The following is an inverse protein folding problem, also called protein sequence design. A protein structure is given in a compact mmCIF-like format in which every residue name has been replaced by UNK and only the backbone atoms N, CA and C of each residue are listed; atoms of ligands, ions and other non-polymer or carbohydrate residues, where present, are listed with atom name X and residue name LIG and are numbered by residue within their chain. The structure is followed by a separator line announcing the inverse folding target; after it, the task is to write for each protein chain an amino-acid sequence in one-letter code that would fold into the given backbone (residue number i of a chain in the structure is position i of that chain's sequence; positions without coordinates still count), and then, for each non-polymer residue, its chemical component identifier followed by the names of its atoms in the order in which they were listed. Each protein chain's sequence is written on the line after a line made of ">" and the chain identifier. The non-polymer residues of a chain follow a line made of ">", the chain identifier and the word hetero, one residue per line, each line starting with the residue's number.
data_IF_067003663399
#
_entry.id   IF_067003663399
#
_cell.length_a   1.000
_cell.length_b   1.000
_cell.length_c   1.000
_cell.angle_alpha   90.00
_cell.angle_beta   90.00
_cell.angle_gamma   90.00
#
_symmetry.space_group_name_H-M   'P 1'
#
loop_
_entity.id
_entity.type
_entity.pdbx_description
1 polymer ?
#
# COMPACT_ATOMS: atom_id res chain seq x y z
N UNK A 1 -16.10 -3.32 -19.31
CA UNK A 1 -17.13 -2.49 -19.10
C UNK A 1 -17.61 -2.50 -17.60
N UNK A 2 -16.64 -3.33 -16.42
CA UNK A 2 -16.56 -3.21 -14.99
C UNK A 2 -16.10 -2.14 -14.45
N UNK A 3 -14.35 -2.48 -15.15
CA UNK A 3 -13.70 -1.40 -14.21
C UNK A 3 -13.58 0.08 -14.80
N UNK A 4 -14.40 0.72 -15.36
CA UNK A 4 -14.69 2.16 -15.32
C UNK A 4 -15.38 2.60 -14.34
N UNK A 5 -16.51 1.47 -14.30
CA UNK A 5 -17.58 2.15 -13.24
C UNK A 5 -16.93 1.65 -11.98
N UNK A 6 -16.27 1.40 -11.01
CA UNK A 6 -15.82 0.94 -9.94
C UNK A 6 -14.47 2.04 -10.06
N UNK A 7 -13.36 2.47 -10.75
CA UNK A 7 -12.43 3.92 -10.66
C UNK A 7 -13.75 4.64 -10.29
N UNK A 8 -14.20 5.01 -10.92
CA UNK A 8 -15.46 6.62 -11.19
C UNK A 8 -16.30 6.03 -10.11
N UNK A 9 -16.32 4.93 -9.65
CA UNK A 9 -17.25 5.62 -8.32
C UNK A 9 -16.66 5.44 -7.13
N UNK A 10 -15.14 4.61 -6.76
CA UNK A 10 -13.97 5.11 -6.14
C UNK A 10 -13.54 6.59 -5.66
N UNK A 11 -13.49 7.22 -6.18
CA UNK A 11 -12.98 8.56 -7.52
C UNK A 11 -14.26 9.69 -6.61
N UNK A 12 -15.49 9.13 -6.49
CA UNK A 12 -16.47 9.82 -5.90
C UNK A 12 -16.47 10.26 -4.27
N UNK A 13 -16.60 8.93 -4.43
CA UNK A 13 -16.52 8.05 -2.75
C UNK A 13 -15.17 8.88 -2.19
N UNK A 14 -14.68 8.78 -2.43
CA UNK A 14 -13.04 9.07 -1.95
C UNK A 14 -12.16 10.02 -2.94
N UNK A 15 -12.60 11.51 -3.02
CA UNK A 15 -11.97 12.58 -3.64
C UNK A 15 -10.43 12.60 -3.60
N UNK A 16 -9.88 11.92 -2.17
CA UNK A 16 -8.78 12.23 -1.84
C UNK A 16 -7.46 11.41 -3.08
N UNK A 17 -8.35 10.42 -3.40
CA UNK A 17 -7.85 9.54 -4.49
C UNK A 17 -7.26 10.25 -5.54
N UNK A 18 -8.29 11.14 -6.31
CA UNK A 18 -8.18 12.54 -7.56
C UNK A 18 -6.66 12.87 -7.11
N UNK A 19 -5.83 13.55 -6.75
CA UNK A 19 -4.57 13.84 -6.77
C UNK A 19 -3.41 12.58 -7.13
N UNK A 20 -4.03 11.57 -7.10
CA UNK A 20 -2.84 10.53 -7.00
C UNK A 20 -3.44 9.20 -8.06
N UNK A 21 -4.46 9.71 -8.68
CA UNK A 21 -5.26 9.19 -9.91
C UNK A 21 -3.82 8.49 -10.95
N UNK A 22 -3.52 8.63 -11.23
CA UNK A 22 -2.18 8.71 -12.27
C UNK A 22 -1.02 7.39 -11.19
N UNK A 23 -0.83 7.70 -10.57
CA UNK A 23 -0.36 6.36 -9.69
C UNK A 23 -1.24 5.20 -9.38
N UNK A 24 -2.22 5.47 -8.99
CA UNK A 24 -3.14 4.53 -9.09
C UNK A 24 -3.53 3.44 -10.24
N UNK A 25 -3.29 4.40 -11.19
CA UNK A 25 -2.96 3.45 -12.55
C UNK A 25 -1.91 2.86 -12.59
N UNK A 26 -0.72 3.48 -12.37
CA UNK A 26 0.33 2.53 -12.82
C UNK A 26 0.67 1.21 -11.82
N UNK A 27 0.30 1.51 -10.24
CA UNK A 27 -0.55 0.56 -8.95
C UNK A 27 -0.79 -0.60 -9.67
N UNK A 28 -2.07 -0.35 -10.29
CA UNK A 28 -3.15 -1.30 -10.55
C UNK A 28 -2.36 -2.18 -11.96
N UNK A 29 -1.82 -1.05 -12.72
CA UNK A 29 -0.91 -1.85 -13.95
C UNK A 29 0.21 -2.87 -13.37
N UNK A 30 0.57 -2.68 -12.28
CA UNK A 30 1.23 -3.37 -12.03
C UNK A 30 0.97 -4.66 -11.03
N UNK A 31 0.23 -4.00 -10.42
CA UNK A 31 -0.70 -5.33 -9.36
C UNK A 31 -1.17 -6.62 -11.05
N UNK A 32 -1.86 -6.01 -11.51
CA UNK A 32 -2.13 -7.03 -12.87
C UNK A 32 -1.21 -7.53 -13.32
N UNK A 33 -0.12 -7.05 -14.02
CA UNK A 33 1.17 -7.90 -14.33
C UNK A 33 1.76 -8.65 -13.00
N UNK A 34 1.92 -8.48 -12.15
CA UNK A 34 2.60 -9.67 -10.46
C UNK A 34 1.33 -10.56 -10.15
N UNK A 35 0.23 -10.24 -10.48
CA UNK A 35 -0.29 -10.83 -9.74
C UNK A 35 -0.51 -12.35 -10.52
N UNK A 36 -0.42 -12.30 -12.17
CA UNK A 36 -0.09 -13.68 -12.78
C UNK A 36 0.97 -14.44 -12.46
N UNK A 37 2.43 -13.89 -11.29
CA UNK A 37 3.25 -14.62 -11.54
C UNK A 37 3.14 -15.10 -9.49
N UNK A 38 3.03 -14.51 -8.75
CA UNK A 38 3.24 -14.31 -7.40
C UNK A 38 1.75 -14.22 -6.41
N UNK A 39 0.52 -13.99 -6.78
CA UNK A 39 -0.70 -14.25 -6.09
C UNK A 39 -0.63 -13.19 -5.10
N UNK A 40 -1.00 -11.80 -5.56
CA UNK A 40 -0.85 -10.69 -4.41
C UNK A 40 -2.15 -10.39 -3.49
N UNK A 41 -3.79 -10.28 -4.93
CA UNK A 41 -4.98 -10.37 -4.40
C UNK A 41 -5.99 -11.21 -4.61
N UNK A 42 -6.64 -11.54 -3.75
CA UNK A 42 -7.99 -12.70 -3.91
C UNK A 42 -8.00 -12.32 -5.97
N UNK A 43 -8.27 -13.11 -6.75
CA UNK A 43 -8.90 -13.05 -8.16
C UNK A 43 -10.41 -12.18 -8.24
N UNK A 44 -11.32 -12.50 -6.97
CA UNK A 44 -12.44 -12.06 -6.99
C UNK A 44 -12.11 -10.44 -6.54
N UNK A 45 -11.57 -10.18 -5.97
CA UNK A 45 -11.14 -8.30 -5.39
C UNK A 45 -9.92 -7.55 -6.52
N UNK A 46 -9.71 -8.44 -7.63
CA UNK A 46 -8.25 -7.81 -8.57
C UNK A 46 -9.35 -6.64 -9.28
N UNK A 47 -10.83 -6.90 -9.33
CA UNK A 47 -11.97 -6.11 -10.47
C UNK A 47 -12.00 -5.17 -9.77
N UNK A 48 -12.50 -5.39 -8.27
CA UNK A 48 -13.07 -4.46 -7.72
C UNK A 48 -11.81 -3.30 -7.14
N UNK A 49 -10.35 -3.68 -7.33
CA UNK A 49 -9.21 -2.86 -7.01
C UNK A 49 -9.28 -1.46 -5.71
N UNK A 50 -10.17 -0.09 -6.99
CA UNK A 50 -10.63 0.31 -6.56
C UNK A 50 -11.23 0.63 -5.49
N UNK A 51 -11.95 0.43 -5.10
CA UNK A 51 -12.75 0.06 -4.19
C UNK A 51 -12.93 -0.78 -3.06
N UNK A 52 -12.06 -1.86 -3.16
CA UNK A 52 -11.79 -3.10 -2.30
C UNK A 52 -10.24 -2.53 -1.54
N UNK A 53 -9.56 -1.63 -2.52
CA UNK A 53 -7.87 -2.05 -1.72
C UNK A 53 -7.49 -0.79 -1.91
N UNK A 54 -8.22 0.31 -2.70
CA UNK A 54 -7.41 1.80 -2.90
C UNK A 54 -8.32 2.56 -1.79
N UNK A 55 -9.53 2.68 -2.03
CA UNK A 55 -10.46 3.24 -1.23
C UNK A 55 -10.31 2.75 0.21
N UNK A 56 -10.74 1.37 0.13
CA UNK A 56 -10.66 0.67 2.00
C UNK A 56 -9.20 1.20 2.22
N UNK A 57 -8.25 1.63 1.82
CA UNK A 57 -6.90 1.75 2.60
C UNK A 57 -6.65 3.15 3.09
N UNK A 58 -7.01 4.15 2.12
CA UNK A 58 -7.23 5.56 2.34
C UNK A 58 -8.13 5.86 3.74
N UNK A 59 -9.52 4.94 4.44
CA UNK A 59 -9.64 5.35 5.75
C UNK A 59 -8.32 5.31 6.71
N UNK A 60 -7.37 4.32 6.75
CA UNK A 60 -6.27 3.84 7.85
C UNK A 60 -5.48 5.07 7.40
N UNK A 61 -5.43 5.89 6.92
CA UNK A 61 -4.98 7.39 6.90
C UNK A 61 -5.49 8.39 7.74
N UNK A 62 -6.93 8.59 7.12
CA UNK A 62 -7.57 9.34 7.63
C UNK A 62 -7.52 9.05 9.12
N UNK A 63 -7.30 8.17 9.56
CA UNK A 63 -7.30 7.58 11.75
C UNK A 63 -6.58 8.44 12.46
N UNK A 64 -5.38 8.76 11.54
CA UNK A 64 -3.91 9.31 11.87
C UNK A 64 -3.14 10.37 11.21
N UNK A 65 -3.81 11.33 10.90
CA UNK A 65 -3.96 12.32 9.55
C UNK A 65 -2.46 12.77 10.07
N UNK A 66 -1.59 13.12 11.11
CA UNK A 66 -0.80 13.46 11.57
C UNK A 66 0.59 13.06 11.34
N UNK A 67 0.18 11.83 11.43
CA UNK A 67 1.28 11.03 11.48
C UNK A 67 2.21 10.43 9.87
N UNK A 68 3.46 10.87 9.90
CA UNK A 68 4.62 11.47 8.66
C UNK A 68 4.96 9.49 8.38
N UNK A 69 5.71 9.08 9.89
CA UNK A 69 6.08 7.67 9.47
C UNK A 69 5.67 7.10 10.22
N UNK A 70 5.53 5.87 9.09
CA UNK A 70 4.53 4.29 8.85
C UNK A 70 5.60 3.16 9.17
N UNK A 71 5.04 2.38 10.23
CA UNK A 71 5.48 0.74 9.59
C UNK A 71 4.22 -0.26 9.49
N UNK A 72 4.09 -0.25 8.10
CA UNK A 72 3.40 -1.38 7.68
C UNK A 72 3.75 -2.98 7.93
N UNK A 73 3.01 -3.97 8.40
CA UNK A 73 3.34 -5.14 8.98
C UNK A 73 2.98 -6.24 7.91
N UNK A 74 3.45 -6.84 7.57
CA UNK A 74 3.41 -7.95 6.63
C UNK A 74 2.98 -7.04 5.33
N UNK A 75 3.32 -6.29 4.54
CA UNK A 75 2.94 -5.53 3.90
C UNK A 75 2.08 -6.06 2.84
N UNK A 76 2.50 -7.29 1.92
CA UNK A 76 1.98 -8.15 1.06
C UNK A 76 1.79 -7.79 -0.39
N UNK A 77 0.47 -7.15 -1.05
CA UNK A 77 -0.13 -6.22 -2.06
C UNK A 77 0.17 -4.78 -1.90
N UNK A 78 0.93 -4.37 -0.70
CA UNK A 78 0.75 -2.80 0.00
C UNK A 78 -0.18 -2.38 0.47
N UNK A 79 -0.80 -3.23 1.25
CA UNK A 79 -2.62 -2.66 1.45
C UNK A 79 -2.34 -2.92 2.91
N UNK A 80 -2.57 -1.55 3.83
CA UNK A 80 -2.24 -0.19 3.71
C UNK A 80 -1.37 -0.08 3.06
N UNK A 81 -0.24 -0.09 3.30
CA UNK A 81 1.24 0.44 3.72
C UNK A 81 1.70 1.38 1.96
N UNK A 82 1.60 0.86 1.01
CA UNK A 82 2.07 1.80 -0.57
C UNK A 82 0.88 2.81 -0.75
N UNK A 83 -0.35 2.10 -0.50
CA UNK A 83 -1.91 3.61 -0.19
C UNK A 83 -1.93 4.78 0.59
N UNK A 84 -1.10 4.09 1.95
CA UNK A 84 -0.52 5.82 2.57
C UNK A 84 0.75 6.32 2.47
N UNK A 85 1.55 5.67 1.44
CA UNK A 85 2.70 6.03 0.91
C UNK A 85 1.96 7.42 -0.19
N UNK A 86 0.96 6.49 -1.23
CA UNK A 86 0.91 7.52 -2.01
C UNK A 86 0.26 8.89 -1.63
N UNK A 87 -0.69 8.90 -0.58
CA UNK A 87 -1.63 9.66 0.71
C UNK A 87 -0.74 10.75 1.15
N UNK A 88 0.53 10.70 1.63
CA UNK A 88 1.58 11.23 1.73
C UNK A 88 2.31 11.81 1.46
N UNK A 89 2.64 11.49 -0.61
CA UNK A 89 3.78 12.04 -1.29
C UNK A 89 4.04 13.15 -1.29
N UNK A 90 2.58 14.05 -0.71
CA UNK A 90 3.06 15.33 -1.16
C UNK A 90 3.27 16.13 0.59
N UNK A 91 3.71 14.96 0.94
CA UNK A 91 3.80 15.32 2.85
C UNK A 91 5.40 14.95 2.95
N UNK A 92 6.25 16.47 3.46
CA UNK A 92 7.55 16.41 3.66
C UNK A 92 7.65 15.65 4.49
N UNK A 93 8.82 15.18 4.36
CA UNK A 93 9.81 14.38 5.59
C UNK A 93 8.73 12.69 5.98
N UNK A 94 7.72 13.01 5.29
CA UNK A 94 6.40 11.32 5.34
C UNK A 94 7.79 10.44 4.71
N UNK A 95 7.50 8.98 5.44
CA UNK A 95 8.57 7.75 4.94
C UNK A 95 7.13 6.43 5.52
N UNK A 96 7.10 5.30 4.96
CA UNK A 96 6.07 4.66 4.69
C UNK A 96 7.36 3.21 4.60
N UNK A 97 7.81 2.57 6.06
CA UNK A 97 8.36 1.19 6.21
C UNK A 97 7.20 -0.04 5.92
N UNK A 98 7.61 -0.20 4.62
CA UNK A 98 6.34 -1.65 3.92
C UNK A 98 7.88 -2.72 4.99
N UNK A 99 7.37 -3.89 5.97
CA UNK A 99 8.27 -5.16 5.99
C UNK A 99 7.00 -6.06 5.56
N UNK A 100 8.09 -7.08 4.52
CA UNK A 100 7.72 -8.40 3.82
C UNK A 100 8.53 -9.09 3.80
N UNK A 101 8.27 -10.60 4.35
CA UNK A 101 8.71 -11.40 3.96
C UNK A 101 9.36 -12.45 3.03
N UNK A 102 8.20 -12.16 2.56
CA UNK A 102 8.28 -12.92 1.05
C UNK A 102 8.93 -11.81 -0.29
N UNK A 103 10.09 -12.34 -0.72
CA UNK A 103 10.84 -11.94 -1.45
C UNK A 103 10.25 -11.16 -2.70
N UNK A 104 9.30 -12.28 -3.40
CA UNK A 104 9.07 -11.64 -4.81
C UNK A 104 7.98 -10.82 -4.27
N UNK A 105 7.21 -10.54 -3.18
CA UNK A 105 6.50 -9.38 -2.95
C UNK A 105 7.04 -8.03 -2.48
N UNK A 106 7.95 -8.47 -1.56
CA UNK A 106 9.25 -7.15 -1.36
C UNK A 106 9.54 -6.81 -3.25
N UNK A 107 9.65 -7.47 -4.05
CA UNK A 107 10.49 -6.78 -5.12
C UNK A 107 8.99 -6.33 -5.81
N UNK A 108 7.91 -6.72 -5.65
CA UNK A 108 6.47 -5.60 -6.55
C UNK A 108 6.39 -4.88 -5.36
N UNK A 109 6.46 -4.72 -4.39
CA UNK A 109 6.67 -3.16 -3.35
C UNK A 109 7.62 -2.23 -3.77
N UNK A 110 8.49 -2.53 -4.04
CA UNK A 110 9.74 -1.89 -4.46
C UNK A 110 9.52 -1.01 -6.07
N UNK A 111 9.04 -2.26 -6.94
CA UNK A 111 8.70 -1.99 -8.26
C UNK A 111 7.66 -0.57 -8.31
N UNK A 112 6.59 -0.84 -7.06
CA UNK A 112 5.45 0.20 -7.01
C UNK A 112 5.80 1.79 -6.68
N UNK A 113 6.58 1.72 -5.58
CA UNK A 113 6.96 2.44 -5.10
C UNK A 113 8.11 3.28 -6.24
N UNK A 114 9.11 2.77 -6.61
CA UNK A 114 10.07 3.32 -7.74
C UNK A 114 8.76 3.91 -9.07
N UNK A 115 7.99 3.46 -9.40
CA UNK A 115 7.18 3.68 -10.84
C UNK A 115 6.29 5.07 -10.44
N UNK A 116 5.85 5.04 -8.90
CA UNK A 116 4.85 6.10 -8.87
C UNK A 116 5.56 6.56 -7.97
N UNK A 117 7.12 6.80 -7.25
CA UNK A 117 7.29 8.00 -7.00
C UNK A 117 6.86 7.99 -5.14
N UNK A 118 6.64 6.76 -4.85
CA UNK A 118 5.89 6.88 -3.38
C UNK A 118 6.71 6.90 -2.28
N UNK A 119 7.00 7.57 -1.51
CA UNK A 119 7.70 7.43 -0.44
C UNK A 119 7.42 6.48 0.96
N UNK A 120 8.19 5.29 -0.09
CA UNK A 120 8.37 3.79 0.63
C UNK A 120 9.36 3.39 0.58
N UNK A 121 9.73 3.00 1.83
CA UNK A 121 11.25 1.73 1.92
C UNK A 121 10.77 0.44 2.22
N UNK A 122 11.52 -0.39 1.46
CA UNK A 122 10.33 -2.21 1.22
C UNK A 122 12.10 -3.06 1.87
N UNK A 123 11.66 -3.44 3.40
CA UNK A 123 12.70 -4.20 4.09
C UNK A 123 11.86 -5.36 3.98
N UNK A 124 12.81 -6.11 3.08
CA UNK A 124 12.57 -7.84 3.08
C UNK A 124 12.91 -8.45 3.77
N UNK A 125 12.08 -8.94 5.12
CA UNK A 125 12.25 -9.53 6.51
C UNK A 125 11.53 -10.36 6.92
N UNK A 126 11.76 -10.87 8.13
CA UNK A 126 10.70 -11.06 9.43
C UNK A 126 10.26 -10.12 9.80
N UNK A 127 8.87 -9.37 10.36
CA UNK A 127 8.59 -8.40 11.05
C UNK A 127 9.79 -8.40 12.58
N UNK A 128 10.01 -9.54 13.31
CA UNK A 128 10.27 -9.30 14.45
C UNK A 128 11.86 -8.89 14.22
N UNK A 129 12.86 -9.19 13.06
CA UNK A 129 14.07 -9.10 12.85
C UNK A 129 13.78 -7.49 12.38
N UNK A 130 12.91 -6.72 11.77
CA UNK A 130 13.22 -5.57 11.38
C UNK A 130 12.46 -4.37 11.79
N UNK A 131 11.28 -4.98 12.91
CA UNK A 131 10.78 -3.89 13.42
C UNK A 131 11.37 -2.92 14.61
N UNK A 132 12.16 -3.72 15.30
CA UNK A 132 13.01 -3.25 16.67
C UNK A 132 13.89 -1.61 15.99
N UNK A 133 14.21 -2.14 14.72
CA UNK A 133 15.02 -1.40 14.50
C UNK A 133 14.49 0.14 14.36
N UNK A 134 13.05 0.10 13.94
CA UNK A 134 12.25 1.30 13.09
C UNK A 134 11.85 2.10 14.39
N UNK A 135 11.30 1.19 15.56
CA UNK A 135 10.36 1.86 16.26
C UNK A 135 10.58 3.09 16.78
N UNK A 136 11.86 3.12 17.06
CA UNK A 136 11.90 4.77 17.68
C UNK A 136 11.63 5.54 16.82
N UNK A 137 11.34 5.18 15.34
CA UNK A 137 11.25 6.69 14.50
C UNK A 137 9.70 6.37 13.58
N UNK A 138 8.83 5.72 13.84
CA UNK A 138 7.73 5.62 13.21
C UNK A 138 6.79 5.88 14.52
N UNK A 139 5.75 6.56 13.78
CA UNK A 139 4.61 7.51 14.59
C UNK A 139 3.25 6.46 14.86
N UNK A 140 3.36 5.40 13.65
CA UNK A 140 1.83 4.95 13.14
C UNK A 140 2.28 3.75 12.76
N UNK A 141 1.59 2.45 13.35
CA UNK A 141 1.85 1.25 12.86
C UNK A 141 0.65 0.56 11.79
N UNK A 142 0.52 0.11 11.00
CA UNK A 142 -0.57 -0.68 10.01
C UNK A 142 -0.17 -2.01 10.20
N UNK A 143 -1.56 -2.58 9.77
CA UNK A 143 -1.12 -4.33 9.42
C UNK A 143 -2.42 -4.45 8.84
N UNK A 144 -2.54 -5.48 7.40
CA UNK A 144 -4.06 -5.78 7.45
C UNK A 144 -3.99 -7.19 7.01
N UNK A 145 -4.39 -8.50 7.29
CA UNK A 145 -4.67 -9.68 7.00
C UNK A 145 -3.39 -10.48 7.66
N UNK A 146 -2.45 -10.05 8.71
CA UNK A 146 -1.68 -10.27 8.81
C UNK A 146 -1.90 -11.67 9.81
N UNK A 147 -0.90 -12.31 9.76
CA UNK A 147 -1.38 -13.92 10.38
C UNK A 147 -0.30 -13.59 11.67
N UNK A 148 -1.36 -14.81 13.12
CA UNK A 148 -0.79 -14.58 14.08
C UNK A 148 0.88 -14.35 14.74
N UNK A 149 1.51 -13.00 15.07
CA UNK A 149 2.94 -13.30 15.35
C UNK A 149 2.99 -13.84 16.75
N UNK A 150 3.89 -14.86 16.48
CA UNK A 150 4.92 -16.35 17.19
C UNK A 150 5.71 -15.86 17.92
#
# INVERSE_FOLDING_TARGET
>A
MRDRSCREEALELFPELKPIEAELEIYESLLRRWQAKINLVSSATLDEIWLRHFADSAQVHAAAPHTRRWADLGSGAGFPGLMTALLLKSTPGAVVHLIESDQRKAGFLRAVSRETGAPAVTHAGRIESVLPNLAAEVGGVSARALAPLS
#
